data_IF_247299693978
#
_entry.id   IF_247299693978
#
_cell.length_a   1.000
_cell.length_b   1.000
_cell.length_c   1.000
_cell.angle_alpha   90.00
_cell.angle_beta   90.00
_cell.angle_gamma   90.00
#
_symmetry.space_group_name_H-M   'P 1'
#
loop_
_entity.id
_entity.type
_entity.pdbx_description
1 polymer ?
#
# COMPACT_ATOMS: atom_id res chain seq x y z
N UNK A 1 -20.75 13.10 -33.86
CA UNK A 1 -20.01 12.12 -32.80
C UNK A 1 -19.94 10.95 -33.00
N UNK A 2 -19.76 10.07 -33.82
CA UNK A 2 -20.01 8.85 -33.89
C UNK A 2 -19.42 8.10 -32.58
N UNK A 3 -20.17 7.47 -31.72
CA UNK A 3 -19.95 6.26 -30.58
C UNK A 3 -20.04 4.99 -31.56
N UNK A 4 -18.34 4.82 -31.72
CA UNK A 4 -18.47 3.29 -32.18
C UNK A 4 -18.74 2.02 -30.87
N UNK A 5 -19.34 1.54 -31.33
CA UNK A 5 -19.69 0.38 -30.47
C UNK A 5 -18.69 -0.56 -30.30
N UNK A 6 -17.47 -0.22 -30.85
CA UNK A 6 -15.90 -1.49 -30.88
C UNK A 6 -14.78 -0.29 -30.30
N UNK A 7 -14.32 -0.96 -29.51
CA UNK A 7 -13.13 -0.62 -28.86
C UNK A 7 -12.13 -0.72 -29.96
N UNK A 8 -11.61 1.08 -30.01
CA UNK A 8 -10.64 1.34 -31.23
C UNK A 8 -9.22 1.63 -30.86
N UNK A 9 -8.92 1.68 -29.43
CA UNK A 9 -8.05 2.06 -29.19
C UNK A 9 -7.01 1.42 -29.79
N UNK A 10 -6.46 0.08 -29.81
CA UNK A 10 -5.04 -0.13 -30.67
C UNK A 10 -5.34 0.25 -32.18
N UNK A 11 -6.17 0.67 -32.50
CA UNK A 11 -6.34 1.66 -33.91
C UNK A 11 -5.38 2.84 -33.66
N UNK A 12 -6.20 3.34 -32.50
CA UNK A 12 -6.15 4.64 -32.09
C UNK A 12 -4.60 5.18 -31.65
N UNK A 13 -4.34 4.06 -31.01
CA UNK A 13 -2.66 4.64 -30.29
C UNK A 13 -2.08 3.43 -30.98
N UNK A 14 -1.13 3.43 -32.30
CA UNK A 14 -0.80 2.66 -32.74
C UNK A 14 0.70 1.84 -31.96
N UNK A 15 0.44 0.77 -32.75
CA UNK A 15 2.16 0.30 -32.34
C UNK A 15 3.54 0.96 -32.35
N UNK A 16 3.80 1.82 -32.56
CA UNK A 16 4.54 2.72 -32.56
C UNK A 16 5.20 3.29 -31.46
N UNK A 17 6.49 3.67 -30.99
CA UNK A 17 6.95 4.54 -29.95
C UNK A 17 8.41 5.06 -30.09
N UNK A 18 9.11 5.68 -30.21
CA UNK A 18 9.66 6.69 -30.71
C UNK A 18 10.75 5.86 -32.13
N UNK A 19 9.48 5.84 -33.20
CA UNK A 19 9.73 5.44 -34.19
C UNK A 19 10.17 4.39 -34.41
N UNK A 20 9.97 3.33 -33.48
CA UNK A 20 10.27 2.20 -33.67
C UNK A 20 9.21 0.99 -33.28
N UNK A 21 8.52 0.70 -33.87
CA UNK A 21 7.52 -0.54 -34.38
C UNK A 21 7.83 -2.01 -33.66
N UNK A 22 6.32 -1.99 -33.06
CA UNK A 22 6.42 -3.23 -32.22
C UNK A 22 6.07 -4.54 -32.68
N UNK A 23 6.65 -6.15 -32.91
CA UNK A 23 6.37 -7.10 -33.51
C UNK A 23 5.28 -7.91 -32.70
N UNK A 24 5.64 -8.40 -31.15
CA UNK A 24 5.01 -8.56 -30.53
C UNK A 24 4.15 -7.86 -29.20
N UNK A 25 2.46 -7.67 -29.57
CA UNK A 25 1.95 -6.57 -29.19
C UNK A 25 0.66 -6.90 -28.83
N UNK A 26 -0.13 -6.55 -27.99
CA UNK A 26 -1.64 -6.80 -27.69
C UNK A 26 -2.78 -6.85 -28.86
N UNK A 27 -3.95 -7.83 -28.70
CA UNK A 27 -4.56 -7.27 -29.26
C UNK A 27 -6.07 -6.19 -29.30
N UNK A 28 -6.84 -6.23 -29.94
CA UNK A 28 -8.14 -5.16 -29.30
C UNK A 28 -8.80 -6.58 -28.25
N UNK A 29 -8.68 -7.91 -28.00
CA UNK A 29 -9.59 -8.14 -27.11
C UNK A 29 -8.55 -8.27 -25.58
N UNK A 30 -7.09 -8.25 -25.84
CA UNK A 30 -6.18 -8.10 -24.95
C UNK A 30 -6.81 -6.25 -24.26
N UNK A 31 -7.14 -5.54 -25.00
CA UNK A 31 -7.57 -4.33 -24.83
C UNK A 31 -8.29 -4.13 -23.95
N UNK A 32 -9.22 -4.80 -24.86
CA UNK A 32 -11.05 -5.01 -23.86
C UNK A 32 -11.00 -5.36 -22.69
N UNK A 33 -10.14 -6.93 -22.47
CA UNK A 33 -10.00 -7.18 -20.83
C UNK A 33 -9.30 -6.57 -20.16
N UNK A 34 -8.42 -5.55 -20.49
CA UNK A 34 -7.82 -4.41 -19.58
C UNK A 34 -8.96 -3.48 -19.20
N UNK A 35 -9.98 -2.98 -20.42
CA UNK A 35 -10.66 -1.96 -19.92
C UNK A 35 -11.94 -2.89 -18.83
N UNK A 36 -12.32 -3.93 -18.76
CA UNK A 36 -12.97 -4.50 -17.81
C UNK A 36 -12.56 -4.61 -16.44
N UNK A 37 -10.97 -4.89 -16.77
CA UNK A 37 -10.34 -5.01 -15.31
C UNK A 37 -9.92 -4.04 -14.65
N UNK A 38 -9.98 -2.72 -15.90
CA UNK A 38 -10.01 -1.22 -15.30
C UNK A 38 -11.25 -0.88 -14.35
N UNK A 39 -12.30 -1.25 -15.15
CA UNK A 39 -13.87 -0.96 -14.37
C UNK A 39 -13.88 -1.73 -13.05
N UNK A 40 -13.71 -2.93 -12.60
CA UNK A 40 -12.77 -3.71 -11.99
C UNK A 40 -13.06 -2.40 -10.90
N UNK A 41 -11.62 -2.20 -10.76
CA UNK A 41 -10.55 -1.43 -10.17
C UNK A 41 -11.15 -0.24 -10.02
N UNK A 42 -12.30 0.28 -10.38
CA UNK A 42 -12.91 1.76 -10.41
C UNK A 42 -13.77 1.23 -9.49
N UNK A 43 -14.58 0.43 -9.54
CA UNK A 43 -15.62 0.13 -8.75
C UNK A 43 -15.46 -0.50 -7.58
N UNK A 44 -14.34 -1.12 -7.33
CA UNK A 44 -13.57 -1.44 -5.90
C UNK A 44 -13.38 -0.09 -5.27
N UNK A 45 -12.76 0.65 -5.85
CA UNK A 45 -12.40 2.09 -5.25
C UNK A 45 -13.21 2.49 -5.02
N UNK A 46 -14.57 3.24 -5.24
CA UNK A 46 -15.99 3.43 -4.85
C UNK A 46 -16.10 2.84 -4.06
N UNK A 47 -16.22 1.79 -3.90
CA UNK A 47 -17.10 0.82 -2.86
C UNK A 47 -16.31 0.82 -2.00
N UNK A 48 -15.02 0.54 -1.73
CA UNK A 48 -13.91 0.83 -0.70
C UNK A 48 -14.70 2.49 -0.29
N UNK A 49 -14.46 3.48 -0.50
CA UNK A 49 -14.42 5.03 -0.41
C UNK A 49 -16.15 4.73 0.58
N UNK A 50 -17.09 4.34 -0.18
CA UNK A 50 -18.29 4.55 -0.02
C UNK A 50 -18.12 3.61 1.54
N UNK A 51 -17.86 2.26 1.66
CA UNK A 51 -17.89 1.52 2.94
C UNK A 51 -17.03 2.45 3.62
N UNK A 52 -16.12 3.38 3.81
CA UNK A 52 -15.22 4.19 4.77
C UNK A 52 -16.08 5.52 4.81
N UNK A 53 -17.01 5.80 4.45
CA UNK A 53 -17.80 7.35 4.32
C UNK A 53 -19.01 6.11 6.07
N UNK A 54 -19.25 5.70 6.23
CA UNK A 54 -20.13 4.82 7.33
C UNK A 54 -18.92 4.65 8.50
N UNK A 55 -17.62 4.80 8.43
CA UNK A 55 -16.69 4.73 9.48
C UNK A 55 -16.76 5.89 10.13
N UNK A 56 -16.05 6.48 11.32
CA UNK A 56 -15.56 7.39 11.79
C UNK A 56 -14.02 7.72 11.14
N UNK A 57 -13.99 9.22 10.84
CA UNK A 57 -12.96 9.64 10.27
C UNK A 57 -11.56 9.39 10.62
N UNK A 58 -11.78 8.91 11.62
CA UNK A 58 -10.46 8.48 12.53
C UNK A 58 -10.22 7.10 11.92
N UNK A 59 -11.50 5.79 11.69
CA UNK A 59 -11.22 4.96 11.35
C UNK A 59 -11.15 4.43 9.72
N UNK A 60 -10.48 5.37 8.91
CA UNK A 60 -11.07 5.36 7.43
C UNK A 60 -9.94 4.84 6.69
N UNK A 61 -8.40 4.90 7.63
CA UNK A 61 -6.90 4.59 6.80
C UNK A 61 -6.93 4.13 6.13
N UNK A 62 -7.61 2.54 6.97
CA UNK A 62 -7.46 1.57 5.76
C UNK A 62 -8.50 1.09 4.60
N UNK A 63 -9.19 1.99 4.32
CA UNK A 63 -10.28 2.45 3.50
C UNK A 63 -9.64 3.39 2.41
N UNK A 64 -8.93 4.24 2.80
CA UNK A 64 -8.08 5.37 2.01
C UNK A 64 -6.58 4.59 1.21
N UNK A 65 -6.00 3.43 1.82
CA UNK A 65 -5.02 3.20 1.62
C UNK A 65 -5.33 2.20 0.75
N UNK A 66 -7.01 1.09 0.76
CA UNK A 66 -7.06 0.12 0.03
C UNK A 66 -7.80 1.01 -1.23
N UNK A 67 -8.69 1.99 -0.99
CA UNK A 67 -8.75 2.67 -2.16
C UNK A 67 -7.78 3.42 -3.09
N UNK A 68 -6.79 4.03 -2.60
CA UNK A 68 -5.52 4.86 -3.24
C UNK A 68 -5.39 3.25 -4.31
N UNK A 69 -4.82 2.44 -3.52
CA UNK A 69 -4.47 1.11 -4.42
C UNK A 69 -5.34 1.16 -5.50
N UNK A 70 -6.52 0.92 -5.45
CA UNK A 70 -7.27 0.57 -6.50
C UNK A 70 -7.32 1.85 -7.19
N UNK A 71 -7.52 2.88 -7.18
CA UNK A 71 -7.23 4.27 -8.20
C UNK A 71 -6.56 4.00 -8.86
N UNK A 72 -5.28 3.94 -7.95
CA UNK A 72 -3.68 3.47 -8.85
C UNK A 72 -3.84 2.50 -10.09
N UNK A 73 -4.48 1.10 -9.71
CA UNK A 73 -4.67 0.23 -10.75
C UNK A 73 -5.44 0.37 -11.72
N UNK A 74 -6.91 1.30 -11.25
CA UNK A 74 -7.54 1.82 -12.78
C UNK A 74 -6.60 2.46 -13.67
N UNK A 75 -6.40 3.45 -13.04
CA UNK A 75 -5.15 4.19 -14.13
C UNK A 75 -4.39 3.65 -14.73
N UNK A 76 -3.87 2.95 -14.39
CA UNK A 76 -2.47 1.97 -15.11
C UNK A 76 -3.20 0.80 -16.20
N UNK A 77 -4.49 -0.13 -15.23
CA UNK A 77 -5.23 -0.53 -16.88
C UNK A 77 -5.71 0.31 -17.75
N UNK A 78 -6.24 1.23 -17.19
CA UNK A 78 -6.56 2.56 -18.29
C UNK A 78 -5.82 2.62 -19.49
N UNK A 79 -4.38 2.89 -18.88
CA UNK A 79 -3.26 3.60 -20.00
C UNK A 79 -2.88 1.94 -20.40
N UNK A 80 -2.82 0.96 -20.50
CA UNK A 80 -2.63 -0.18 -20.90
C UNK A 80 -3.67 -0.99 -21.68
N UNK A 81 -4.82 -0.91 -21.40
CA UNK A 81 -6.18 -0.88 -21.84
C UNK A 81 -6.05 -0.16 -23.39
N UNK A 82 -5.55 1.20 -23.28
CA UNK A 82 -5.59 2.31 -24.12
C UNK A 82 -4.70 2.14 -25.21
N UNK A 83 -3.87 0.60 -25.06
CA UNK A 83 -2.28 0.90 -25.81
C UNK A 83 -1.19 1.84 -25.33
N UNK A 84 -1.12 2.85 -24.44
CA UNK A 84 -0.30 3.63 -23.85
C UNK A 84 0.52 2.89 -22.55
N UNK A 85 1.35 3.33 -22.42
CA UNK A 85 1.98 3.33 -21.18
C UNK A 85 3.45 2.06 -21.75
N UNK A 86 3.82 1.38 -23.13
CA UNK A 86 5.00 0.75 -23.14
C UNK A 86 6.02 1.00 -23.82
N UNK A 87 6.57 0.24 -24.02
CA UNK A 87 7.38 0.27 -25.17
C UNK A 87 8.32 -0.93 -25.66
N UNK A 88 9.22 -0.76 -26.74
CA UNK A 88 9.17 -2.09 -27.79
C UNK A 88 10.76 -2.40 -26.94
N UNK A 89 10.94 -3.90 -26.92
CA UNK A 89 12.07 -3.92 -25.82
C UNK A 89 12.77 -5.62 -26.96
N UNK A 90 13.86 -5.44 -27.42
CA UNK A 90 13.98 -6.94 -27.96
C UNK A 90 14.27 -8.11 -27.09
N UNK A 91 13.53 -9.13 -27.46
CA UNK A 91 13.31 -10.58 -26.84
C UNK A 91 15.04 -10.71 -26.88
N UNK A 92 14.77 -11.76 -25.83
CA UNK A 92 16.33 -12.53 -26.09
C UNK A 92 16.06 -14.28 -26.37
N UNK A 93 14.85 -14.45 -25.86
CA UNK A 93 14.59 -15.92 -26.57
C UNK A 93 13.31 -15.63 -27.77
N UNK A 94 14.03 -15.75 -28.59
CA UNK A 94 13.10 -15.71 -29.94
C UNK A 94 12.36 -16.81 -29.74
N UNK A 95 10.94 -16.87 -30.54
CA UNK A 95 10.00 -18.22 -30.36
C UNK A 95 9.21 -18.12 -31.79
N UNK A 96 9.23 -19.42 -32.15
CA UNK A 96 8.48 -20.15 -33.16
C UNK A 96 7.17 -20.03 -33.29
N UNK A 97 6.54 -19.77 -31.96
CA UNK A 97 5.00 -20.08 -31.89
C UNK A 97 4.53 -18.34 -32.86
N UNK A 98 3.89 -18.38 -33.65
CA UNK A 98 3.19 -16.92 -34.40
C UNK A 98 3.05 -16.09 -33.23
N UNK A 99 2.39 -16.54 -32.17
CA UNK A 99 1.82 -15.27 -31.45
C UNK A 99 2.66 -14.70 -30.46
N UNK A 100 4.25 -14.88 -30.50
CA UNK A 100 5.24 -14.88 -29.79
C UNK A 100 6.89 -14.59 -30.18
N UNK A 101 6.68 -14.86 -31.89
CA UNK A 101 7.82 -14.67 -32.96
C UNK A 101 7.16 -13.39 -33.58
N UNK A 102 8.99 -12.78 -33.30
CA UNK A 102 9.22 -11.40 -33.71
C UNK A 102 10.53 -11.06 -32.98
N UNK A 103 11.23 -9.75 -33.39
CA UNK A 103 12.49 -9.19 -32.52
C UNK A 103 12.16 -8.37 -31.81
N UNK A 104 11.01 -7.70 -30.98
CA UNK A 104 10.71 -6.91 -30.13
C UNK A 104 9.43 -7.48 -29.49
N UNK A 105 9.59 -7.30 -28.07
CA UNK A 105 7.92 -6.85 -27.92
C UNK A 105 7.52 -5.81 -27.31
N UNK A 106 6.31 -5.54 -26.69
CA UNK A 106 5.57 -4.91 -25.86
C UNK A 106 6.25 -4.91 -24.34
N UNK A 107 6.48 -4.06 -23.65
CA UNK A 107 6.84 -4.15 -22.44
C UNK A 107 6.19 -2.87 -21.74
N UNK A 108 5.25 -2.92 -21.04
CA UNK A 108 4.56 -1.91 -20.22
C UNK A 108 5.08 -1.53 -18.89
N UNK A 109 5.63 -0.86 -19.03
CA UNK A 109 6.79 0.61 -18.47
C UNK A 109 5.96 1.00 -17.13
N UNK A 110 4.39 1.17 -17.48
CA UNK A 110 3.05 1.81 -17.23
C UNK A 110 2.99 0.92 -15.17
N UNK A 111 2.54 -0.74 -15.90
CA UNK A 111 2.50 -1.58 -15.16
C UNK A 111 3.27 -1.29 -13.73
N UNK A 112 4.81 -1.24 -13.71
CA UNK A 112 5.67 -0.71 -13.08
C UNK A 112 5.53 0.32 -12.19
N UNK A 113 5.27 1.63 -12.43
CA UNK A 113 4.82 2.53 -11.77
C UNK A 113 3.44 2.37 -11.14
N UNK A 114 2.55 1.61 -11.15
CA UNK A 114 1.83 1.36 -10.58
C UNK A 114 2.07 0.24 -9.17
N UNK A 115 2.50 -0.49 -9.72
CA UNK A 115 3.42 -1.78 -8.41
C UNK A 115 4.02 -0.54 -7.54
N UNK A 116 4.78 0.37 -7.87
CA UNK A 116 5.97 1.03 -7.01
C UNK A 116 4.80 1.69 -6.41
N UNK A 117 3.43 2.02 -6.25
CA UNK A 117 2.57 2.82 -5.11
C UNK A 117 1.64 1.96 -4.36
N UNK A 118 1.36 1.05 -5.25
CA UNK A 118 0.12 -0.16 -4.65
C UNK A 118 1.31 -1.05 -3.55
N UNK A 119 2.05 -1.76 -3.78
CA UNK A 119 3.04 -3.08 -3.34
C UNK A 119 3.15 -2.20 -1.86
N UNK A 120 3.70 -0.83 -1.96
CA UNK A 120 3.98 -0.37 -0.69
C UNK A 120 2.52 0.44 0.60
N UNK A 121 1.84 0.47 -0.37
CA UNK A 121 0.21 0.87 -0.01
C UNK A 121 -0.35 -0.43 0.89
N UNK A 122 -0.17 -1.74 0.19
CA UNK A 122 -0.53 -2.94 0.60
C UNK A 122 0.44 -3.50 2.10
N UNK A 123 1.88 -3.30 1.97
CA UNK A 123 2.61 -3.13 3.02
C UNK A 123 2.45 -2.57 3.86
N UNK A 124 2.15 -0.99 4.21
CA UNK A 124 1.29 -0.37 4.79
C UNK A 124 0.59 -1.22 5.73
N UNK A 125 -0.45 -1.18 4.90
CA UNK A 125 -1.77 -1.61 5.51
C UNK A 125 -1.81 -2.56 6.32
N UNK A 126 -1.43 -4.24 5.89
CA UNK A 126 -1.16 -5.37 6.48
C UNK A 126 0.14 -4.64 7.74
N UNK A 127 0.90 -4.08 7.56
CA UNK A 127 1.86 -3.84 9.03
C UNK A 127 0.67 -2.51 10.22
N UNK A 128 0.71 -2.21 9.54
CA UNK A 128 -0.12 -1.07 10.41
C UNK A 128 -1.59 -2.32 11.06
N UNK A 129 -1.95 -3.28 11.13
CA UNK A 129 -3.02 -4.09 11.66
C UNK A 129 -1.86 -4.80 13.01
N UNK A 130 -0.58 -4.94 12.60
CA UNK A 130 0.10 -5.61 13.76
C UNK A 130 0.92 -4.33 14.77
N UNK A 131 0.51 -3.15 14.26
CA UNK A 131 1.18 -2.31 15.34
C UNK A 131 2.50 -2.18 15.33
N UNK A 132 3.64 -3.12 14.34
CA UNK A 132 4.74 -3.14 13.69
C UNK A 132 5.09 -1.99 14.28
N UNK A 133 6.91 -1.46 14.59
CA UNK A 133 7.26 -0.30 14.97
C UNK A 133 7.68 0.21 13.07
N UNK A 134 7.23 1.53 13.39
CA UNK A 134 7.35 2.76 12.40
C UNK A 134 8.64 1.98 11.25
N UNK A 135 9.76 1.85 11.88
CA UNK A 135 10.96 1.54 10.83
C UNK A 135 10.79 0.61 10.37
N UNK A 136 9.93 -0.96 11.07
CA UNK A 136 9.98 -1.52 10.25
C UNK A 136 8.95 -1.65 9.41
N UNK A 137 8.44 -0.89 8.98
CA UNK A 137 7.52 -0.30 8.13
C UNK A 137 7.87 0.35 7.23
N UNK A 138 8.72 1.35 7.25
CA UNK A 138 8.85 2.16 6.28
C UNK A 138 9.84 1.45 5.64
N UNK A 139 10.68 0.13 6.22
CA UNK A 139 12.12 -0.30 5.47
C UNK A 139 11.14 -1.36 4.76
N UNK A 140 10.06 -2.24 5.08
CA UNK A 140 9.31 -3.27 4.48
C UNK A 140 8.99 -2.23 2.63
N UNK A 141 7.98 -1.64 3.41
CA UNK A 141 7.43 -0.38 2.11
C UNK A 141 8.28 -0.18 1.27
N UNK A 142 9.57 0.48 1.32
CA UNK A 142 10.81 0.33 0.66
C UNK A 142 11.48 -0.56 -0.15
N UNK A 143 11.45 -1.70 0.51
CA UNK A 143 11.79 -3.26 0.10
C UNK A 143 10.60 -3.47 -1.07
N UNK A 144 9.42 -2.99 -1.06
CA UNK A 144 8.41 -3.59 -1.92
C UNK A 144 8.46 -2.51 -3.44
N UNK A 145 8.42 -1.32 -2.81
CA UNK A 145 9.12 -0.44 -3.58
C UNK A 145 10.07 -0.45 -4.41
N UNK A 146 11.23 -1.01 -4.11
CA UNK A 146 12.68 -1.60 -4.73
C UNK A 146 12.37 -3.07 -5.59
N UNK A 147 11.27 -3.50 -5.26
CA UNK A 147 10.99 -4.64 -5.77
C UNK A 147 10.24 -4.19 -7.54
N UNK A 148 9.73 -3.22 -7.21
CA UNK A 148 8.58 -2.72 -8.57
C UNK A 148 9.77 -2.28 -9.57
N UNK A 149 10.78 -1.23 -8.87
CA UNK A 149 11.69 -0.83 -9.33
C UNK A 149 12.71 -2.24 -10.18
N UNK A 150 12.94 -3.05 -9.59
CA UNK A 150 14.14 -4.08 -10.37
C UNK A 150 13.06 -4.82 -11.06
N UNK A 151 11.91 -4.97 -11.05
CA UNK A 151 10.75 -5.63 -12.24
C UNK A 151 10.90 -4.57 -13.33
N UNK A 152 10.83 -3.22 -13.47
CA UNK A 152 11.13 -2.55 -14.54
C UNK A 152 12.29 -2.57 -14.94
N UNK A 153 12.88 -2.47 -14.38
CA UNK A 153 15.04 -2.16 -14.68
C UNK A 153 14.84 -3.73 -15.92
N UNK A 154 14.66 -4.57 -14.88
CA UNK A 154 14.76 -5.82 -15.58
C UNK A 154 13.70 -6.14 -16.59
N UNK A 155 12.97 -5.43 -16.99
CA UNK A 155 12.12 -6.02 -18.41
C UNK A 155 12.45 -5.23 -19.12
N UNK A 156 13.13 -3.64 -19.14
CA UNK A 156 13.66 -2.71 -20.01
C UNK A 156 15.35 -3.07 -21.04
N UNK A 157 15.78 -4.14 -19.83
CA UNK A 157 17.24 -4.77 -20.37
C UNK A 157 17.05 -5.98 -21.21
N UNK A 158 17.93 -5.60 -22.16
CA UNK A 158 17.89 -6.50 -23.53
C UNK A 158 19.11 -7.76 -23.45
N UNK A 159 20.14 -7.54 -22.88
CA UNK A 159 20.35 -8.72 -22.16
C UNK A 159 20.45 -9.70 -21.00
N UNK A 160 20.77 -10.67 -21.11
CA UNK A 160 20.54 -11.68 -19.99
C UNK A 160 20.79 -10.65 -18.84
N UNK A 161 21.82 -10.07 -18.57
CA UNK A 161 21.76 -9.07 -17.30
C UNK A 161 20.35 -8.96 -16.36
N UNK A 162 19.16 -8.85 -17.18
CA UNK A 162 17.94 -8.81 -16.88
C UNK A 162 17.69 -10.06 -15.55
N UNK A 163 18.40 -10.93 -15.69
CA UNK A 163 17.69 -11.94 -14.14
C UNK A 163 18.86 -11.83 -13.50
N UNK A 164 19.59 -10.92 -13.45
CA UNK A 164 20.52 -10.15 -12.20
C UNK A 164 19.02 -9.63 -11.06
N UNK A 165 18.12 -8.33 -12.17
CA UNK A 165 17.47 -7.92 -11.12
C UNK A 165 16.47 -8.86 -10.96
N UNK A 166 15.80 -9.69 -11.70
CA UNK A 166 14.70 -10.79 -11.35
C UNK A 166 15.19 -10.99 -9.98
N UNK A 167 16.65 -11.72 -9.77
CA UNK A 167 17.20 -11.93 -8.71
C UNK A 167 16.93 -11.63 -7.20
N UNK A 168 17.58 -10.24 -7.42
CA UNK A 168 17.40 -9.55 -6.29
C UNK A 168 15.89 -9.04 -6.10
N UNK A 169 14.99 -9.33 -6.94
CA UNK A 169 13.60 -8.95 -6.89
C UNK A 169 13.02 -10.25 -5.91
N UNK A 170 13.16 -11.64 -6.52
CA UNK A 170 12.96 -12.73 -5.87
C UNK A 170 13.59 -12.31 -3.96
N UNK A 171 14.82 -12.15 -4.09
CA UNK A 171 15.23 -11.78 -2.97
C UNK A 171 14.69 -10.80 -1.32
N UNK A 172 14.65 -9.74 -2.30
CA UNK A 172 13.08 -8.72 -1.74
C UNK A 172 12.29 -9.73 -1.28
N UNK A 173 11.51 -10.25 -2.08
CA UNK A 173 9.91 -10.75 -1.97
C UNK A 173 9.92 -11.68 -0.77
N UNK A 174 11.53 -12.83 -0.63
CA UNK A 174 11.44 -13.67 0.44
C UNK A 174 11.58 -13.14 1.69
N UNK A 175 12.11 -11.75 1.95
CA UNK A 175 12.57 -10.76 2.84
C UNK A 175 11.40 -10.10 3.28
N UNK A 176 10.70 -9.49 2.45
CA UNK A 176 9.11 -9.19 2.89
C UNK A 176 8.31 -10.34 3.38
N UNK A 177 8.88 -11.49 2.68
CA UNK A 177 7.87 -12.57 3.27
C UNK A 177 7.94 -12.57 4.91
N UNK A 178 9.42 -12.60 5.32
CA UNK A 178 9.81 -13.14 6.75
C UNK A 178 9.16 -11.52 7.23
N UNK A 179 9.39 -10.31 6.73
CA UNK A 179 8.74 -9.00 7.73
C UNK A 179 7.00 -9.14 7.69
N UNK A 180 6.65 -9.88 6.44
CA UNK A 180 5.46 -9.77 6.88
C UNK A 180 4.54 -10.95 6.67
N UNK A 181 5.16 -12.17 7.73
CA UNK A 181 4.89 -13.53 8.08
C UNK A 181 5.02 -13.99 9.26
N UNK A 182 6.32 -13.57 9.87
CA UNK A 182 7.49 -14.11 10.56
C UNK A 182 7.45 -12.97 11.61
N UNK A 183 8.17 -11.63 11.40
CA UNK A 183 8.34 -10.59 12.45
C UNK A 183 7.38 -10.38 13.07
N UNK A 184 6.07 -10.31 12.71
CA UNK A 184 4.66 -9.93 13.18
C UNK A 184 4.11 -10.77 13.85
N UNK A 185 4.89 -11.92 14.30
CA UNK A 185 3.91 -12.85 14.87
C UNK A 185 3.90 -12.63 16.14
N UNK A 186 4.68 -11.93 17.10
CA UNK A 186 5.67 -11.37 18.68
C UNK A 186 4.20 -10.26 18.83
N UNK A 187 4.20 -9.60 17.71
CA UNK A 187 3.05 -8.54 17.99
C UNK A 187 1.25 -8.86 18.49
N UNK A 188 1.04 -9.68 17.12
CA UNK A 188 -0.15 -10.13 16.83
C UNK A 188 -0.63 -11.44 17.79
N UNK A 189 0.58 -12.39 18.37
CA UNK A 189 -0.23 -12.73 19.85
C UNK A 189 -0.27 -12.06 20.96
N UNK A 190 -0.23 -10.84 21.32
CA UNK A 190 -0.15 -10.37 22.29
C UNK A 190 -1.72 -9.22 21.99
N UNK A 191 -1.84 -8.55 20.20
CA UNK A 191 -2.82 -8.11 20.70
C UNK A 191 -4.18 -8.61 20.39
N UNK A 192 -4.28 -10.06 20.39
CA UNK A 192 -5.18 -10.85 20.46
C UNK A 192 -5.75 -12.30 19.21
N UNK A 193 -6.45 -13.14 19.24
CA UNK A 193 -6.61 -13.87 18.34
C UNK A 193 -8.07 -13.41 16.80
N UNK A 194 -8.01 -12.41 17.48
CA UNK A 194 -9.16 -11.54 15.57
C UNK A 194 -7.51 -11.30 14.77
N UNK A 195 -6.73 -10.02 15.42
CA UNK A 195 -5.81 -9.33 14.83
C UNK A 195 -4.89 -10.59 13.87
N UNK A 196 -4.54 -11.67 14.95
CA UNK A 196 -3.87 -12.83 14.47
C UNK A 196 -4.27 -13.70 13.12
N UNK A 197 -5.70 -14.14 13.34
CA UNK A 197 -6.30 -14.35 12.08
C UNK A 197 -6.36 -13.56 10.91
N UNK A 198 -6.84 -12.29 11.16
CA UNK A 198 -6.78 -11.34 9.98
C UNK A 198 -5.53 -10.96 9.48
N UNK A 199 -4.67 -10.38 10.39
CA UNK A 199 -3.13 -10.07 9.64
C UNK A 199 -2.49 -11.72 8.76
N UNK A 200 -2.84 -13.13 9.41
CA UNK A 200 -2.29 -14.23 9.17
C UNK A 200 -2.90 -14.82 7.91
N UNK A 201 -3.83 -14.23 7.68
CA UNK A 201 -4.79 -14.89 6.19
C UNK A 201 -4.31 -13.96 5.71
N UNK A 202 -4.37 -12.59 5.46
CA UNK A 202 -4.27 -11.92 4.40
C UNK A 202 -2.56 -11.32 3.83
N UNK A 203 -2.13 -11.45 5.21
CA UNK A 203 -0.58 -11.28 4.98
C UNK A 203 0.05 -12.82 3.68
N UNK A 204 -0.58 -14.02 4.31
CA UNK A 204 -0.45 -14.85 3.61
C UNK A 204 -0.89 -15.05 2.02
N UNK A 205 -2.26 -14.64 1.82
CA UNK A 205 -2.75 -14.25 0.92
C UNK A 205 -1.81 -13.60 -0.32
N UNK A 206 -1.39 -12.01 0.04
CA UNK A 206 -0.56 -11.51 -0.72
C UNK A 206 0.36 -11.89 -0.97
N UNK A 207 1.42 -12.70 0.14
CA UNK A 207 2.85 -12.90 0.04
C UNK A 207 2.62 -14.05 -1.35
N UNK A 208 1.74 -14.95 -1.23
CA UNK A 208 1.28 -16.03 -2.12
C UNK A 208 1.26 -15.46 -3.56
N UNK A 209 0.02 -14.52 -3.52
CA UNK A 209 0.12 -13.34 -4.89
C UNK A 209 1.30 -12.86 -5.12
N UNK A 210 1.77 -12.10 -4.43
CA UNK A 210 3.54 -11.72 -4.76
C UNK A 210 4.27 -12.84 -5.14
N UNK A 211 3.76 -13.90 -5.55
CA UNK A 211 5.12 -15.59 -5.62
C UNK A 211 4.61 -15.03 -7.33
N UNK A 212 3.06 -14.95 -7.87
CA UNK A 212 3.02 -15.33 -9.17
C UNK A 212 3.45 -14.01 -9.97
N UNK A 213 3.13 -13.07 -9.68
CA UNK A 213 3.86 -11.79 -10.37
C UNK A 213 5.30 -12.15 -11.07
N UNK A 214 6.31 -12.51 -10.36
CA UNK A 214 7.36 -12.74 -10.84
C UNK A 214 7.10 -14.08 -11.92
N UNK A 215 6.47 -15.20 -11.20
CA UNK A 215 6.35 -16.01 -12.19
C UNK A 215 5.77 -16.06 -13.58
N UNK A 216 4.78 -14.85 -13.70
CA UNK A 216 4.25 -14.04 -14.92
C UNK A 216 5.37 -13.38 -15.92
N UNK A 217 6.58 -13.06 -15.00
CA UNK A 217 6.98 -11.87 -15.33
C UNK A 217 8.27 -12.64 -16.20
N UNK A 218 8.68 -13.94 -15.30
CA UNK A 218 9.18 -14.75 -16.29
C UNK A 218 9.26 -15.73 -17.32
N UNK A 219 7.94 -16.12 -17.38
CA UNK A 219 7.22 -16.14 -18.63
C UNK A 219 6.74 -15.65 -19.70
N UNK A 220 6.61 -13.96 -19.64
CA UNK A 220 6.32 -13.06 -19.89
C UNK A 220 8.00 -11.89 -20.51
N UNK A 221 7.53 -11.01 -20.11
CA UNK A 221 8.72 -10.17 -19.96
C UNK A 221 10.17 -10.83 -19.90
N UNK A 222 10.27 -11.62 -19.21
CA UNK A 222 11.02 -12.68 -19.49
C UNK A 222 11.21 -13.17 -20.83
N UNK A 223 11.14 -14.55 -20.25
CA UNK A 223 11.16 -15.67 -21.16
C UNK A 223 10.54 -15.47 -22.72
N UNK A 224 9.59 -14.76 -22.82
CA UNK A 224 8.66 -14.68 -24.11
C UNK A 224 8.55 -15.66 -24.66
N UNK A 225 7.26 -16.49 -23.58
CA UNK A 225 6.80 -17.79 -23.61
C UNK A 225 5.30 -17.57 -24.28
N UNK A 226 4.96 -16.71 -23.07
CA UNK A 226 3.14 -16.40 -23.42
C UNK A 226 3.41 -14.49 -24.03
N UNK A 227 2.12 -14.67 -25.07
CA UNK A 227 2.49 -13.62 -25.36
C UNK A 227 1.55 -12.37 -24.65
N UNK A 228 1.53 -11.07 -24.96
CA UNK A 228 0.92 -9.88 -24.73
C UNK A 228 -0.04 -9.86 -23.89
N UNK A 229 -1.23 -10.44 -24.71
CA UNK A 229 -2.61 -10.40 -24.38
C UNK A 229 -2.74 -11.79 -23.12
N UNK A 230 -2.22 -12.93 -23.01
CA UNK A 230 -2.17 -13.86 -22.27
C UNK A 230 -1.63 -13.43 -21.07
N UNK A 231 -0.31 -12.13 -21.39
CA UNK A 231 0.33 -11.37 -20.29
C UNK A 231 -0.85 -10.81 -19.37
N UNK A 232 -1.60 -10.06 -20.09
CA UNK A 232 -3.20 -9.20 -19.92
C UNK A 232 -3.65 -10.23 -18.68
N UNK A 233 -4.30 -11.36 -19.54
CA UNK A 233 -4.87 -12.48 -18.54
C UNK A 233 -4.67 -12.56 -17.00
N UNK A 234 -3.35 -12.92 -17.61
CA UNK A 234 -2.59 -13.37 -16.16
C UNK A 234 -2.44 -12.65 -15.08
N UNK A 235 -1.74 -11.07 -15.10
CA UNK A 235 -1.81 -9.92 -14.54
C UNK A 235 -2.88 -9.67 -14.20
N UNK A 236 -4.12 -9.30 -14.93
CA UNK A 236 -5.35 -8.94 -14.25
C UNK A 236 -6.36 -9.46 -13.43
N UNK A 237 -6.28 -11.39 -13.54
CA UNK A 237 -6.70 -11.76 -12.37
C UNK A 237 -5.70 -12.00 -11.52
N UNK A 238 -4.73 -11.60 -11.58
CA UNK A 238 -3.65 -11.51 -10.02
C UNK A 238 -4.29 -10.22 -9.25
N UNK A 239 -4.54 -9.14 -9.74
CA UNK A 239 -4.86 -7.69 -10.02
C UNK A 239 -6.29 -7.56 -9.06
N UNK A 240 -7.14 -8.52 -10.14
CA UNK A 240 -8.19 -8.66 -9.26
C UNK A 240 -8.60 -9.42 -7.56
N UNK A 241 -7.58 -10.57 -8.03
CA UNK A 241 -7.76 -11.70 -6.48
C UNK A 241 -6.78 -10.35 -5.29
N UNK A 242 -5.79 -9.49 -5.96
CA UNK A 242 -4.64 -8.49 -5.16
C UNK A 242 -5.88 -7.26 -4.19
N UNK A 243 -6.45 -6.91 -5.59
CA UNK A 243 -7.25 -5.59 -4.77
C UNK A 243 -8.55 -5.84 -4.90
N UNK A 244 -9.39 -6.18 -5.55
CA UNK A 244 -10.73 -5.97 -4.82
C UNK A 244 -11.21 -7.63 -3.59
N UNK A 245 -10.39 -8.48 -3.96
CA UNK A 245 -11.04 -9.68 -3.54
C UNK A 245 -9.87 -9.44 -2.02
N UNK A 246 -9.14 -9.19 -2.39
CA UNK A 246 -7.79 -8.64 -1.14
C UNK A 246 -8.33 -7.74 -0.28
N UNK A 247 -9.27 -6.39 -0.59
CA UNK A 247 -9.48 -5.30 0.17
C UNK A 247 -11.18 -5.97 0.39
N UNK A 248 -11.78 -6.79 0.08
CA UNK A 248 -12.85 -7.12 0.67
C UNK A 248 -12.43 -8.05 1.76
N UNK A 249 -11.37 -9.12 1.53
CA UNK A 249 -11.58 -9.97 2.76
C UNK A 249 -10.44 -8.98 3.91
N UNK A 250 -9.40 -8.02 3.67
CA UNK A 250 -8.90 -7.46 4.70
C UNK A 250 -9.96 -6.22 5.36
N UNK A 251 -10.94 -5.85 4.82
CA UNK A 251 -12.08 -4.97 5.51
C UNK A 251 -13.01 -5.64 6.18
N UNK A 252 -13.41 -7.18 6.03
CA UNK A 252 -14.01 -8.17 6.70
C UNK A 252 -13.83 -8.46 8.03
N UNK A 253 -12.38 -8.76 7.79
CA UNK A 253 -11.38 -9.24 8.87
C UNK A 253 -10.98 -7.99 9.80
N UNK A 254 -11.11 -6.22 9.32
CA UNK A 254 -10.53 -5.54 10.50
C UNK A 254 -12.19 -5.58 10.72
N UNK A 255 -13.70 -5.78 10.41
CA UNK A 255 -14.70 -5.59 11.20
C UNK A 255 -14.93 -5.36 12.64
N UNK A 256 -14.09 -6.21 13.03
CA UNK A 256 -14.27 -6.75 14.42
C UNK A 256 -12.89 -6.32 15.50
N UNK A 257 -12.04 -5.51 14.51
CA UNK A 257 -10.73 -4.97 14.77
C UNK A 257 -10.95 -3.60 15.73
N UNK A 258 -11.10 -2.99 16.90
CA UNK A 258 -11.17 -1.47 17.28
C UNK A 258 -9.89 -1.30 17.01
N UNK A 259 -9.49 -0.13 15.85
CA UNK A 259 -8.31 0.65 15.63
C UNK A 259 -7.57 1.05 16.94
N UNK A 260 -8.28 1.08 18.31
CA UNK A 260 -7.54 1.59 19.12
C UNK A 260 -6.44 0.66 20.01
N UNK A 261 -6.90 -0.52 19.14
CA UNK A 261 -6.24 -1.63 20.36
C UNK A 261 -4.97 -1.80 18.89
N UNK A 262 -5.12 -1.30 17.90
CA UNK A 262 -3.63 -0.84 17.24
C UNK A 262 -2.58 -0.03 17.07
N UNK A 263 -3.28 0.42 18.42
CA UNK A 263 -2.21 2.07 18.76
C UNK A 263 -2.48 3.00 17.79
N UNK A 264 -3.18 2.84 16.72
CA UNK A 264 -3.35 4.01 15.48
C UNK A 264 -4.46 5.28 16.08
N UNK A 265 -3.85 6.29 16.09
CA UNK A 265 -4.46 7.44 15.99
C UNK A 265 -4.29 8.51 14.86
N UNK A 266 -5.46 8.57 14.52
CA UNK A 266 -5.12 9.60 13.51
C UNK A 266 -5.95 10.97 13.74
N UNK A 267 -5.43 12.28 13.94
CA UNK A 267 -5.70 13.36 14.28
C UNK A 267 -6.75 13.74 13.08
N UNK A 268 -7.61 14.30 13.18
CA UNK A 268 -8.59 15.30 12.80
C UNK A 268 -8.80 16.58 13.36
N UNK A 269 -9.45 17.28 12.28
CA UNK A 269 -9.14 18.95 12.47
C UNK A 269 -9.99 19.47 13.74
N UNK A 270 -10.60 18.36 14.13
CA UNK A 270 -10.87 18.87 15.18
C UNK A 270 -10.04 18.62 16.26
N UNK A 271 -8.83 17.55 16.59
CA UNK A 271 -7.60 17.94 17.33
C UNK A 271 -7.17 19.06 17.60
N UNK A 272 -6.88 19.40 18.78
CA UNK A 272 -6.22 20.88 19.07
C UNK A 272 -4.69 20.42 18.48
N UNK A 273 -4.06 21.60 18.24
CA UNK A 273 -2.71 21.39 17.31
C UNK A 273 -1.92 21.51 18.74
N UNK A 274 -1.07 20.57 18.83
CA UNK A 274 0.25 21.16 19.88
C UNK A 274 0.90 22.25 18.97
N UNK A 275 1.05 23.25 19.70
CA UNK A 275 1.74 24.62 19.56
C UNK A 275 0.39 25.48 19.05
N UNK A 276 -0.27 26.02 19.55
CA UNK A 276 -0.61 28.03 19.84
C UNK A 276 -0.33 27.21 21.38
N UNK A 277 0.68 28.08 21.91
CA UNK A 277 0.32 28.82 23.52
C UNK A 277 -0.71 29.90 22.93
N UNK A 278 -1.98 29.61 23.99
CA UNK A 278 -2.49 31.28 24.34
C UNK A 278 -1.31 32.22 24.28
N UNK A 279 -2.15 33.23 23.84
CA UNK A 279 -1.73 34.46 24.59
C UNK A 279 -2.22 34.32 25.90
N UNK A 280 -1.06 34.10 26.83
CA UNK A 280 -1.49 34.43 28.11
C UNK A 280 -2.52 35.58 28.36
N UNK A 281 -4.02 35.13 29.06
CA UNK A 281 -4.65 36.54 29.29
C UNK A 281 -3.49 37.63 30.18
N UNK A 282 -2.21 38.04 29.91
CA UNK A 282 -1.90 38.87 30.91
C UNK A 282 -3.31 40.45 31.21
N UNK A 283 -4.07 40.13 32.19
CA UNK A 283 -4.56 41.71 32.92
C UNK A 283 -5.25 41.05 33.71
N UNK A 284 -5.12 41.39 35.00
CA UNK A 284 -5.50 42.01 36.01
C UNK A 284 -6.80 41.94 36.72
N UNK A 285 -6.80 41.28 37.66
CA UNK A 285 -6.84 42.31 38.99
C UNK A 285 -6.56 41.38 40.35
N UNK A 286 -5.46 41.96 40.93
CA UNK A 286 -5.07 41.57 42.49
C UNK A 286 -5.51 43.38 43.23
N UNK A 287 -6.71 43.39 43.30
CA UNK A 287 -7.05 44.22 44.36
C UNK A 287 -7.00 44.09 45.84
N UNK A 288 -5.04 44.81 46.27
CA UNK A 288 -5.29 44.92 47.78
C UNK A 288 -6.13 46.01 47.96
N UNK A 289 -6.88 46.13 49.51
CA UNK A 289 -7.84 47.39 50.03
C UNK A 289 -7.68 47.02 51.54
N UNK A 290 -7.26 47.66 52.18
CA UNK A 290 -7.08 47.72 53.72
C UNK A 290 -8.26 47.21 54.83
N UNK A 291 -8.36 47.24 55.42
CA UNK A 291 -9.09 47.49 57.38
C UNK A 291 -9.87 46.95 57.60
N UNK A 292 -9.93 46.16 58.99
CA UNK A 292 -10.99 46.62 59.99
C UNK A 292 -12.02 45.63 60.97
N UNK A 293 -11.33 45.08 61.80
CA UNK A 293 -11.79 45.31 63.70
C UNK A 293 -12.63 43.82 63.63
N UNK A 294 -12.04 43.25 64.65
CA UNK A 294 -13.05 42.59 66.10
C UNK A 294 -13.37 40.86 65.60
N UNK A 295 -13.11 39.76 66.29
CA UNK A 295 -13.23 39.46 67.45
C UNK A 295 -13.50 38.01 67.97
N UNK A 296 -12.32 37.67 68.79
CA UNK A 296 -13.04 36.36 70.01
C UNK A 296 -12.01 35.47 69.92
N UNK A 297 -11.14 34.88 70.61
CA UNK A 297 -10.65 33.75 71.81
C UNK A 297 -10.38 32.84 71.16
N UNK A 298 -9.55 31.58 71.38
CA UNK A 298 -8.86 31.48 72.83
C UNK A 298 -8.16 30.17 72.54
N UNK A 299 -6.42 30.11 73.18
CA UNK A 299 -6.18 28.40 73.36
C UNK A 299 -4.43 28.34 72.53
N UNK A 300 -3.62 28.98 73.09
CA UNK A 300 -2.53 28.02 73.92
C UNK A 300 -2.49 26.39 73.51
N UNK A 301 -1.32 26.25 73.08
CA UNK A 301 -0.26 25.58 73.25
C UNK A 301 0.40 24.09 73.98
N UNK A 302 0.96 23.58 73.50
CA UNK A 302 2.48 23.11 73.66
C UNK A 302 2.40 21.94 72.56
N UNK A 303 3.90 21.53 72.05
CA UNK A 303 5.28 21.62 72.12
C UNK A 303 5.15 19.49 71.78
N UNK A 304 5.99 19.29 71.65
CA UNK A 304 7.28 19.04 71.33
C UNK A 304 7.68 18.07 70.60
N UNK A 305 9.05 19.19 69.97
CA UNK A 305 10.27 17.87 69.32
C UNK A 305 9.98 16.20 69.67
N UNK A 306 10.51 15.48 68.56
CA UNK A 306 11.84 14.93 68.40
C UNK A 306 12.54 14.30 66.82
N UNK A 307 13.70 14.78 67.05
CA UNK A 307 14.52 14.05 65.84
C UNK A 307 15.06 13.08 65.99
N UNK A 308 15.63 12.25 64.86
CA UNK A 308 16.76 11.65 64.95
C UNK A 308 16.97 10.31 63.58
N UNK A 309 17.34 10.65 62.23
CA UNK A 309 18.79 9.50 62.22
C UNK A 309 18.11 8.45 61.28
N UNK A 310 19.34 8.41 60.19
CA UNK A 310 18.87 7.51 58.71
C UNK A 310 19.95 6.36 59.60
N UNK A 311 20.62 5.50 58.39
CA UNK A 311 20.31 5.18 57.14
C UNK A 311 20.56 3.14 57.25
N UNK A 312 20.06 2.64 55.90
CA UNK A 312 21.12 1.78 55.50
C UNK A 312 20.86 0.42 54.27
N UNK A 313 21.33 0.61 53.21
CA UNK A 313 21.31 -0.44 52.39
C UNK A 313 20.95 -1.80 52.30
N UNK A 314 20.39 -2.33 51.43
CA UNK A 314 20.71 -3.32 50.38
C UNK A 314 19.91 -3.25 49.31
#
# INVERSE_FOLDING_TARGET
>A
MSVHARNEAPKVNPFVVNDRTVDIHITVRGSDWYYAVMSVMGVTMLAVLGAGFLRRSTDRIFHYLLAAAAFVAMIEHYSMASNLGWVPIDVEWKRSDHRVAGVNRQIWWVRYCGWFIIWPLWSLAILLTTAAPTVHILWTCFLSAAMAVMAVVGAVVRTDYKWGYYGFWIFSWLLIGYHLLWTPRRYTNILGREVKLTHGIVSGWIWVLWALYPVCWGVSEGGNVIAPDSEFIFYGILDCCLIPIGSAAFLTGHSKIDPARLGLYIRTYDDPIPHRRAPEAEKASVTHGHDAVATGATGVVDGTENNTQAPLNV
#
